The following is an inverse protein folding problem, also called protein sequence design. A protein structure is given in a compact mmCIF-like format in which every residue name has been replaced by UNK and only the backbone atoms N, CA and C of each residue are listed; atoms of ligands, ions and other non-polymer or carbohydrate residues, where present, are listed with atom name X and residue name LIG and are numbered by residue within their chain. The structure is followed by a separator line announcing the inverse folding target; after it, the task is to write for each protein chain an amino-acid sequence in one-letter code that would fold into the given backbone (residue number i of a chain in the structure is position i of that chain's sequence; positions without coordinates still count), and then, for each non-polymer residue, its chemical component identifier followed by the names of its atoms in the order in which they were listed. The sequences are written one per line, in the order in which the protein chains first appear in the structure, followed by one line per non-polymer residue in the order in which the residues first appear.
data_IF_729581226958
#
_entry.id   IF_729581226958
#
_cell.length_a   1.000
_cell.length_b   1.000
_cell.length_c   1.000
_cell.angle_alpha   90.00
_cell.angle_beta   90.00
_cell.angle_gamma   90.00
#
_symmetry.space_group_name_H-M   'P 1'
#
loop_
_entity.id
_entity.type
_entity.pdbx_description
1 polymer ?
#
# COMPACT_ATOMS: atom_id res chain seq x y z
N UNK A 1 23.17 -16.62 -46.74
CA UNK A 1 23.14 -16.37 -45.36
C UNK A 1 21.85 -16.47 -45.03
N UNK A 2 21.65 -17.14 -43.67
CA UNK A 2 20.30 -17.45 -43.23
C UNK A 2 20.36 -16.43 -41.77
N UNK A 3 19.68 -15.50 -41.83
CA UNK A 3 19.83 -14.73 -40.34
C UNK A 3 18.20 -14.96 -40.10
N UNK A 4 18.30 -15.03 -38.42
CA UNK A 4 16.92 -14.88 -37.46
C UNK A 4 17.14 -14.11 -36.35
N UNK A 5 16.38 -13.18 -36.76
CA UNK A 5 16.33 -11.55 -35.94
C UNK A 5 15.17 -12.32 -34.34
N UNK A 6 15.44 -11.80 -33.54
CA UNK A 6 13.97 -11.87 -32.39
C UNK A 6 13.98 -10.83 -32.02
N UNK A 7 12.87 -10.15 -31.36
CA UNK A 7 12.51 -8.95 -30.25
C UNK A 7 11.71 -9.84 -29.35
N UNK A 8 12.25 -9.79 -28.08
CA UNK A 8 11.84 -9.84 -27.02
C UNK A 8 10.52 -9.34 -26.94
N UNK A 9 9.54 -9.79 -26.44
CA UNK A 9 8.06 -9.31 -26.70
C UNK A 9 7.99 -8.40 -25.46
N UNK A 10 8.51 -8.25 -24.03
CA UNK A 10 8.56 -6.89 -22.95
C UNK A 10 10.36 -6.62 -22.91
N UNK A 11 10.30 -5.68 -22.79
CA UNK A 11 11.64 -5.21 -22.46
C UNK A 11 11.60 -5.85 -20.52
N UNK A 12 12.95 -6.12 -20.30
CA UNK A 12 13.38 -6.60 -19.09
C UNK A 12 12.66 -5.19 -18.16
N UNK A 13 13.20 -3.75 -18.76
CA UNK A 13 12.92 -2.42 -17.60
C UNK A 13 11.06 -2.57 -17.25
N UNK A 14 10.40 -2.81 -18.47
CA UNK A 14 8.92 -2.68 -18.48
C UNK A 14 8.21 -4.06 -17.50
N UNK A 15 9.35 -5.39 -17.64
CA UNK A 15 8.32 -6.10 -16.16
C UNK A 15 8.94 -5.88 -14.99
N UNK A 16 9.71 -5.35 -14.75
CA UNK A 16 10.68 -5.03 -13.41
C UNK A 16 9.46 -3.66 -12.77
N UNK A 17 9.55 -2.70 -13.47
CA UNK A 17 8.43 -1.49 -13.33
C UNK A 17 7.09 -2.25 -13.10
N UNK A 18 6.40 -2.96 -13.71
CA UNK A 18 4.80 -3.95 -13.21
C UNK A 18 5.25 -4.20 -12.10
N UNK A 19 6.42 -4.69 -11.60
CA UNK A 19 6.52 -5.91 -10.64
C UNK A 19 6.42 -4.98 -9.30
N UNK A 20 7.22 -4.02 -9.51
CA UNK A 20 7.24 -2.80 -8.74
C UNK A 20 6.17 -2.44 -8.50
N UNK A 21 5.09 -1.39 -9.47
CA UNK A 21 3.72 -1.29 -9.34
C UNK A 21 2.69 -1.69 -8.44
N UNK A 22 2.53 -3.05 -9.25
CA UNK A 22 2.03 -4.44 -8.33
C UNK A 22 2.48 -4.82 -7.08
N UNK A 23 3.92 -4.58 -6.50
CA UNK A 23 4.41 -4.62 -5.30
C UNK A 23 4.19 -3.87 -4.11
N UNK A 24 3.86 -2.34 -4.78
CA UNK A 24 3.48 -1.04 -3.97
C UNK A 24 2.09 -1.52 -3.82
N UNK A 25 1.18 -1.35 -4.82
CA UNK A 25 -0.40 -1.91 -4.73
C UNK A 25 -0.67 -2.99 -3.90
N UNK A 26 0.28 -3.95 -3.58
CA UNK A 26 0.00 -5.20 -2.68
C UNK A 26 0.37 -4.60 -1.26
N UNK A 27 1.09 -3.88 -1.19
CA UNK A 27 1.96 -3.04 0.43
C UNK A 27 1.14 -2.25 0.85
N UNK A 28 0.63 -1.15 0.19
CA UNK A 28 -0.36 -0.40 0.33
C UNK A 28 -1.74 -1.05 0.78
N UNK A 29 -2.22 -1.84 0.18
CA UNK A 29 -3.75 -2.69 0.12
C UNK A 29 -3.73 -3.44 1.94
N UNK A 30 -2.39 -3.98 2.03
CA UNK A 30 -2.10 -4.52 3.62
C UNK A 30 -2.06 -3.41 4.67
N UNK A 31 -1.01 -2.23 4.13
CA UNK A 31 -1.36 -1.18 4.91
C UNK A 31 -2.69 -0.60 5.52
N UNK A 32 -3.40 -0.53 4.43
CA UNK A 32 -4.67 0.49 4.17
C UNK A 32 -5.15 -0.91 5.12
N UNK A 33 -5.80 -2.12 5.09
CA UNK A 33 -6.48 -3.53 6.09
C UNK A 33 -5.97 -2.95 7.45
N UNK A 34 -4.85 -2.81 8.03
CA UNK A 34 -4.61 -2.97 9.14
C UNK A 34 -4.82 -1.50 10.25
N UNK A 35 -4.78 -0.28 8.99
CA UNK A 35 -5.27 0.55 9.75
C UNK A 35 -6.70 1.07 9.66
N UNK A 36 -7.55 0.49 8.92
CA UNK A 36 -9.22 0.22 9.04
C UNK A 36 -9.20 -0.45 10.16
N UNK A 37 -8.82 -1.29 10.44
CA UNK A 37 -8.46 -2.26 12.19
C UNK A 37 -8.31 -1.37 13.07
N UNK A 38 -7.92 -0.20 13.02
CA UNK A 38 -7.47 0.98 13.51
C UNK A 38 -7.88 1.64 14.36
N UNK A 39 -8.67 2.20 12.69
CA UNK A 39 -9.17 3.65 12.11
C UNK A 39 -10.65 3.87 13.42
N UNK A 40 -11.23 4.83 14.33
CA UNK A 40 -12.26 5.14 14.48
C UNK A 40 -13.75 4.38 14.17
N UNK A 41 -14.46 3.67 14.59
CA UNK A 41 -15.61 3.04 13.47
C UNK A 41 -16.44 4.00 13.75
N UNK A 42 -17.15 4.81 14.37
CA UNK A 42 -18.16 5.15 15.25
C UNK A 42 -19.22 5.04 14.48
N UNK A 43 -19.76 5.26 12.78
CA UNK A 43 -20.36 4.87 11.66
C UNK A 43 -19.87 4.29 10.59
N UNK A 44 -18.66 3.49 10.94
CA UNK A 44 -17.77 3.25 9.59
C UNK A 44 -17.27 4.41 8.39
N UNK A 45 -17.72 5.20 8.47
CA UNK A 45 -17.64 6.24 7.11
C UNK A 45 -16.47 6.33 7.22
N UNK A 46 -15.54 6.60 8.54
CA UNK A 46 -14.01 7.10 7.78
C UNK A 46 -13.10 5.89 7.46
N UNK A 47 -13.75 4.35 8.23
CA UNK A 47 -13.05 2.95 7.89
C UNK A 47 -13.40 2.72 6.22
N UNK A 48 -14.34 2.82 5.91
CA UNK A 48 -14.94 2.86 3.97
C UNK A 48 -13.91 4.03 3.66
N UNK A 49 -13.89 5.26 3.59
CA UNK A 49 -13.34 5.78 2.88
C UNK A 49 -11.97 5.51 2.67
N UNK A 50 -11.23 4.85 3.45
CA UNK A 50 -10.20 4.52 3.22
C UNK A 50 -9.55 3.78 1.48
N UNK A 51 -8.60 4.59 0.87
CA UNK A 51 -8.28 4.25 -0.56
C UNK A 51 -6.65 4.09 -1.06
N UNK A 52 -6.47 3.08 -1.60
CA UNK A 52 -4.94 3.28 -1.93
C UNK A 52 -4.65 4.12 -3.66
N UNK A 53 -3.66 3.90 -3.98
CA UNK A 53 -2.94 4.98 -4.87
C UNK A 53 -1.76 4.05 -5.18
N UNK A 54 -1.51 4.12 -6.04
CA UNK A 54 0.09 4.02 -6.86
C UNK A 54 0.51 4.72 -8.17
N UNK A 55 1.35 5.61 -8.26
CA UNK A 55 2.11 6.08 -9.28
C UNK A 55 3.74 5.69 -9.38
N UNK A 56 3.58 4.89 -10.35
CA UNK A 56 5.06 4.02 -10.77
C UNK A 56 6.05 3.88 -9.24
N UNK A 57 6.36 4.06 -8.81
CA UNK A 57 7.66 4.04 -7.60
C UNK A 57 7.06 4.66 -6.57
N UNK A 58 5.76 5.05 -6.52
CA UNK A 58 5.10 5.62 -4.85
C UNK A 58 3.15 5.11 -4.83
N UNK A 59 3.72 4.72 -3.45
CA UNK A 59 2.02 4.37 -3.13
C UNK A 59 1.53 5.25 -2.06
N UNK A 60 0.51 5.23 -1.98
CA UNK A 60 -0.41 6.81 -1.40
C UNK A 60 -1.63 6.16 -0.34
N UNK A 61 -1.54 6.26 0.98
CA UNK A 61 -2.93 5.88 1.47
C UNK A 61 -3.56 6.73 1.80
N UNK A 62 -4.86 7.15 2.20
CA UNK A 62 -5.23 8.22 2.19
C UNK A 62 -6.86 7.73 2.82
N UNK A 63 -7.52 8.83 3.76
CA UNK A 63 -8.55 8.27 4.47
C UNK A 63 -9.83 9.80 3.97
N UNK A 64 -10.89 9.77 3.33
CA UNK A 64 -11.87 11.21 2.41
C UNK A 64 -12.52 10.91 3.77
N UNK A 65 -12.65 11.81 4.84
CA UNK A 65 -13.55 12.42 4.90
C UNK A 65 -13.40 13.99 5.73
N UNK A 66 -14.01 14.83 6.33
CA UNK A 66 -13.64 16.05 6.52
C UNK A 66 -12.37 16.03 7.84
N UNK A 67 -12.96 14.95 8.85
CA UNK A 67 -12.89 14.68 9.87
C UNK A 67 -11.55 13.64 10.22
N UNK A 68 -11.09 13.33 9.16
CA UNK A 68 -10.13 12.07 8.92
C UNK A 68 -8.60 12.57 9.35
N UNK A 69 -8.27 13.78 9.27
CA UNK A 69 -6.86 14.49 10.06
C UNK A 69 -7.28 14.23 11.26
N UNK A 70 -8.09 14.89 11.66
CA UNK A 70 -8.34 15.03 13.35
C UNK A 70 -8.62 13.95 14.33
N UNK A 71 -9.30 12.85 13.90
CA UNK A 71 -8.91 11.80 13.75
C UNK A 71 -7.37 11.29 14.35
N UNK A 72 -7.00 11.89 13.48
CA UNK A 72 -5.97 11.00 13.03
C UNK A 72 -4.59 11.43 14.01
N UNK A 73 -4.61 12.54 14.12
CA UNK A 73 -3.51 13.51 14.89
C UNK A 73 -4.38 13.74 16.07
N UNK A 74 -5.11 13.95 16.97
CA UNK A 74 -5.39 13.99 18.02
C UNK A 74 -5.86 13.57 18.92
N UNK A 75 -4.40 12.71 19.50
CA UNK A 75 -3.65 11.60 20.40
C UNK A 75 -4.73 11.65 22.25
N UNK A 76 -5.34 13.06 22.31
CA UNK A 76 -6.14 13.04 23.67
C UNK A 76 -7.48 12.77 23.07
N UNK A 77 -8.09 12.16 22.20
CA UNK A 77 -9.44 11.80 21.72
C UNK A 77 -9.26 10.39 22.00
N UNK A 78 -10.56 10.49 22.90
CA UNK A 78 -10.88 8.36 23.85
C UNK A 78 -11.67 7.77 22.42
N UNK A 79 -11.01 6.94 21.50
CA UNK A 79 -12.14 5.90 20.89
C UNK A 79 -12.02 4.56 21.33
N UNK A 80 -12.81 3.75 20.54
CA UNK A 80 -13.30 2.28 21.28
C UNK A 80 -12.18 1.32 21.19
N UNK A 81 -12.48 0.20 22.26
CA UNK A 81 -11.27 -1.03 22.55
C UNK A 81 -10.69 -1.19 20.84
N UNK A 82 -9.11 -0.89 20.49
CA UNK A 82 -8.48 -1.23 19.74
C UNK A 82 -8.68 -0.30 18.29
N UNK A 83 -9.17 0.61 18.65
CA UNK A 83 -9.03 2.32 17.43
C UNK A 83 -8.14 2.53 18.07
N UNK A 84 -7.79 3.65 17.61
CA UNK A 84 -6.63 4.86 18.29
C UNK A 84 -6.11 5.54 16.83
N UNK A 85 -5.79 7.28 17.53
CA UNK A 85 -5.71 8.28 16.40
C UNK A 85 -4.11 7.57 16.29
N UNK A 86 -3.21 8.17 14.47
CA UNK A 86 -1.94 7.98 14.54
C UNK A 86 -2.15 5.92 13.99
N UNK A 87 -3.66 5.69 13.17
CA UNK A 87 -3.60 4.50 12.77
C UNK A 87 -3.12 4.30 10.96
N UNK A 88 -2.60 5.41 10.03
CA UNK A 88 -1.43 5.48 9.44
C UNK A 88 -0.13 5.53 10.07
N UNK A 89 0.50 6.03 10.66
CA UNK A 89 1.68 5.59 10.96
C UNK A 89 1.80 4.49 11.76
N UNK A 90 1.30 4.22 12.97
CA UNK A 90 1.12 2.92 13.20
C UNK A 90 0.92 1.53 12.47
N UNK A 91 0.33 1.59 11.57
CA UNK A 91 -0.20 0.60 10.58
C UNK A 91 1.48 0.63 9.93
N UNK A 92 1.98 1.39 9.35
CA UNK A 92 2.84 1.67 8.37
C UNK A 92 4.37 1.20 9.17
N UNK A 93 4.35 1.84 10.50
CA UNK A 93 5.99 1.35 11.32
C UNK A 93 6.04 0.10 11.80
N UNK A 94 4.86 -0.82 12.32
CA UNK A 94 4.41 -2.40 12.27
C UNK A 94 4.68 -3.07 11.11
N UNK A 95 4.71 -2.54 9.89
CA UNK A 95 4.18 -3.41 8.66
C UNK A 95 5.32 -2.79 7.42
N UNK A 96 6.74 -2.06 8.23
CA UNK A 96 7.68 -1.70 7.03
C UNK A 96 8.32 -3.06 6.48
N UNK A 97 8.42 -4.09 7.56
CA UNK A 97 8.80 -5.04 6.55
C UNK A 97 8.07 -6.06 5.72
N UNK A 98 7.27 -6.13 5.83
CA UNK A 98 6.39 -6.98 5.48
C UNK A 98 5.52 -6.02 3.73
N UNK A 99 5.85 -4.56 3.95
CA UNK A 99 5.88 -3.92 2.89
C UNK A 99 7.30 -4.51 2.02
N UNK A 100 8.20 -4.44 2.67
CA UNK A 100 9.61 -4.68 1.89
C UNK A 100 9.45 -6.00 1.50
N UNK A 101 9.13 -6.90 1.75
CA UNK A 101 8.91 -8.72 1.34
C UNK A 101 8.18 -8.49 0.00
N UNK A 102 6.66 -7.67 0.25
CA UNK A 102 5.79 -7.49 -0.57
C UNK A 102 6.36 -7.27 -2.10
N UNK A 103 7.30 -6.00 -1.65
CA UNK A 103 7.60 -5.54 -3.23
C UNK A 103 8.61 -6.36 -3.74
N UNK A 104 9.88 -6.92 -3.07
CA UNK A 104 10.71 -7.62 -2.96
C UNK A 104 10.08 -9.02 -3.85
N UNK A 105 9.28 -9.80 -3.18
CA UNK A 105 8.57 -10.66 -4.02
C UNK A 105 7.90 -10.72 -5.29
N UNK A 106 6.83 -9.09 -5.74
CA UNK A 106 6.83 -9.27 -6.84
C UNK A 106 8.01 -8.77 -8.19
N UNK A 107 9.11 -8.17 -7.67
CA UNK A 107 10.12 -8.21 -8.42
C UNK A 107 10.56 -9.12 -8.55
N UNK A 108 11.54 -10.17 -7.81
CA UNK A 108 11.97 -11.37 -7.61
C UNK A 108 11.22 -11.87 -8.51
N UNK A 109 9.07 -12.64 -8.35
CA UNK A 109 8.88 -13.07 -9.80
C UNK A 109 8.77 -12.68 -10.86
N UNK A 110 9.06 -11.52 -11.40
CA UNK A 110 9.33 -10.93 -12.92
C UNK A 110 10.91 -11.25 -13.25
N UNK A 111 11.46 -11.91 -12.40
CA UNK A 111 12.85 -12.12 -12.68
C UNK A 111 13.44 -13.48 -12.66
N UNK A 112 12.38 -14.24 -12.71
CA UNK A 112 12.14 -15.96 -12.42
C UNK A 112 12.94 -16.35 -11.78
N UNK A 113 12.62 -15.90 -10.28
CA UNK A 113 13.21 -16.15 -9.19
C UNK A 113 12.34 -16.38 -7.90
#
# INVERSE_FOLDING_TARGET
MTSMQFTPGRSPDGAVQDAVERGLYLAAEHVLGVARDRVPHEEGTLERSGVTKVDRDQATIAFDTPYAVRQHEEIGWRHDDGRQAKYLESAMNENVDVVRDLVATQVRRSLGQ
#
